data_IF_140556391759
#
_entry.id   IF_140556391759
#
_cell.length_a   1.000
_cell.length_b   1.000
_cell.length_c   1.000
_cell.angle_alpha   90.00
_cell.angle_beta   90.00
_cell.angle_gamma   90.00
#
_symmetry.space_group_name_H-M   'P 1'
#
loop_
_entity.id
_entity.type
_entity.pdbx_description
1 polymer ?
#
# COMPACT_ATOMS: atom_id res chain seq x y z
N UNK A 1 -1.00 14.42 6.42
CA UNK A 1 -0.35 13.26 5.45
C UNK A 1 0.40 14.38 4.32
N UNK A 2 1.85 14.98 5.52
CA UNK A 2 2.76 15.83 4.62
C UNK A 2 4.18 15.24 4.89
N UNK A 3 4.54 14.20 4.20
CA UNK A 3 5.90 14.38 4.35
C UNK A 3 6.59 15.36 3.34
N UNK A 4 7.76 15.48 3.22
CA UNK A 4 8.70 16.35 2.39
C UNK A 4 7.97 16.59 0.77
N UNK A 5 7.43 17.33 0.47
CA UNK A 5 6.01 17.14 -1.34
C UNK A 5 5.17 16.93 -1.22
N UNK A 6 4.58 16.22 -0.04
CA UNK A 6 3.42 15.94 0.24
C UNK A 6 3.28 14.43 -0.62
N UNK A 7 4.55 13.65 -0.78
CA UNK A 7 4.59 12.51 -1.11
C UNK A 7 4.18 11.32 0.12
N UNK A 8 3.36 11.06 0.41
CA UNK A 8 2.68 9.90 1.44
C UNK A 8 1.94 8.99 1.52
N UNK A 9 1.93 7.78 1.77
CA UNK A 9 0.44 7.22 2.04
C UNK A 9 -0.87 7.45 1.00
N UNK A 10 -0.93 7.41 -0.02
CA UNK A 10 -2.16 7.76 -0.99
C UNK A 10 -2.40 6.62 -1.40
N UNK A 11 -2.27 5.84 -1.18
CA UNK A 11 -2.60 4.42 -2.07
C UNK A 11 -3.41 3.57 -1.16
N UNK A 12 -4.71 3.22 -0.83
CA UNK A 12 -5.36 2.52 0.06
C UNK A 12 -5.06 0.91 -0.18
N UNK A 13 -5.02 0.17 0.31
CA UNK A 13 -4.63 -1.64 0.00
C UNK A 13 -5.23 -1.93 1.36
N UNK A 14 -5.89 -3.23 0.75
CA UNK A 14 -6.00 -4.69 1.22
C UNK A 14 -4.96 -5.70 1.49
N UNK A 15 -3.94 -5.65 2.47
CA UNK A 15 -2.96 -6.01 2.18
C UNK A 15 -2.98 -7.88 2.75
N UNK A 16 -2.41 -8.47 1.82
CA UNK A 16 -1.88 -9.72 2.18
C UNK A 16 -0.91 -10.44 2.63
N UNK A 17 -0.63 -12.45 3.07
CA UNK A 17 0.36 -12.20 3.47
C UNK A 17 1.53 -12.54 3.00
N UNK A 18 1.87 -12.77 1.51
CA UNK A 18 2.47 -12.64 0.34
C UNK A 18 2.91 -10.71 0.05
N UNK A 19 2.41 -10.00 0.71
CA UNK A 19 2.73 -8.91 0.71
C UNK A 19 3.57 -8.30 1.46
N UNK A 20 3.18 -8.39 3.00
CA UNK A 20 3.25 -8.52 3.73
C UNK A 20 4.78 -8.99 4.05
N UNK A 21 5.02 -10.21 3.93
CA UNK A 21 6.31 -10.75 3.37
C UNK A 21 7.48 -10.10 2.49
N UNK A 22 7.10 -10.03 1.22
CA UNK A 22 7.01 -8.55 0.68
C UNK A 22 7.70 -7.84 1.05
N UNK A 23 6.76 -7.01 1.85
CA UNK A 23 7.50 -5.68 2.33
C UNK A 23 8.08 -5.82 3.50
N UNK A 24 8.20 -6.72 4.19
CA UNK A 24 9.36 -6.74 5.08
C UNK A 24 10.73 -7.03 4.38
N UNK A 25 10.65 -8.46 3.49
CA UNK A 25 12.18 -8.04 2.76
C UNK A 25 12.56 -7.03 2.05
N UNK A 26 11.60 -6.03 1.90
CA UNK A 26 12.40 -4.87 1.26
C UNK A 26 12.36 -3.62 2.79
N UNK A 27 12.36 -4.36 3.87
CA UNK A 27 13.02 -3.19 4.90
C UNK A 27 11.65 -2.58 5.23
N UNK A 28 10.29 -2.69 4.68
CA UNK A 28 9.24 -2.05 5.35
C UNK A 28 8.42 -2.86 5.95
N UNK A 29 8.64 -3.11 6.98
CA UNK A 29 7.74 -4.35 8.11
C UNK A 29 6.95 -3.56 8.45
N UNK A 30 5.28 -3.82 8.17
CA UNK A 30 3.77 -3.39 8.56
C UNK A 30 3.47 -4.96 9.49
N UNK A 31 4.04 -5.82 9.57
CA UNK A 31 3.26 -6.88 10.30
C UNK A 31 3.98 -7.25 11.61
N UNK A 32 5.32 -6.74 12.52
CA UNK A 32 5.62 -6.61 13.74
C UNK A 32 5.05 -5.59 14.24
N UNK A 33 4.76 -5.94 15.71
CA UNK A 33 3.88 -4.94 16.55
C UNK A 33 5.01 -3.91 17.01
N UNK A 34 4.59 -2.52 16.96
CA UNK A 34 5.36 -1.84 18.06
C UNK A 34 4.35 -0.77 18.59
N UNK A 35 4.62 -1.28 20.04
CA UNK A 35 3.82 -0.71 21.06
C UNK A 35 4.06 0.65 21.50
N UNK A 36 5.13 0.61 21.01
CA UNK A 36 6.42 2.41 21.48
C UNK A 36 6.12 3.00 20.34
N UNK A 37 5.21 2.78 19.06
CA UNK A 37 4.71 3.82 18.01
C UNK A 37 3.48 3.40 17.98
N UNK A 38 2.67 3.01 19.06
CA UNK A 38 0.67 2.55 18.99
C UNK A 38 0.65 1.80 17.72
N UNK A 39 1.94 1.28 16.99
CA UNK A 39 0.91 0.26 16.33
C UNK A 39 1.25 -1.55 16.32
N UNK A 40 0.15 -1.70 16.19
CA UNK A 40 0.12 -3.36 16.49
C UNK A 40 0.35 -4.20 15.03
N UNK A 41 1.11 -4.04 14.01
CA UNK A 41 1.27 -4.30 13.13
C UNK A 41 0.10 -5.17 12.64
N UNK A 42 0.00 -5.12 10.84
CA UNK A 42 -0.98 -5.35 10.03
C UNK A 42 -1.02 -7.19 10.24
N UNK A 43 -2.10 -7.55 9.60
CA UNK A 43 -2.74 -8.58 9.19
C UNK A 43 -3.53 -8.98 7.82
N UNK A 44 -3.43 -10.19 7.71
CA UNK A 44 -3.90 -10.43 5.95
C UNK A 44 -5.60 -9.96 6.05
N UNK A 45 -5.58 -8.77 5.05
CA UNK A 45 -7.06 -8.15 5.11
C UNK A 45 -6.94 -7.17 5.55
N UNK A 46 -6.14 -6.19 6.62
CA UNK A 46 -6.19 -5.42 6.84
C UNK A 46 -6.42 -4.29 5.96
N UNK A 47 -7.20 -3.25 6.20
CA UNK A 47 -6.81 -1.99 5.01
C UNK A 47 -5.73 -1.00 5.73
N UNK A 48 -4.75 -0.62 4.66
CA UNK A 48 -4.00 0.54 4.93
C UNK A 48 -3.68 1.47 3.95
N UNK A 49 -3.38 2.70 4.43
CA UNK A 49 -2.70 3.80 3.77
C UNK A 49 -1.19 3.42 3.18
N UNK A 50 -0.96 2.86 1.96
CA UNK A 50 0.52 2.76 2.19
C UNK A 50 1.31 3.70 0.94
N UNK A 51 2.55 3.64 1.01
CA UNK A 51 3.39 4.70 0.59
C UNK A 51 3.49 4.65 -0.86
N UNK A 52 2.98 5.47 -1.78
CA UNK A 52 2.93 5.14 -3.42
C UNK A 52 3.92 4.45 -4.52
N UNK A 53 5.52 5.20 -3.50
CA UNK A 53 6.70 4.42 -3.93
C UNK A 53 6.78 3.08 -3.30
N UNK A 54 6.08 2.64 -2.57
CA UNK A 54 6.00 1.36 -1.92
C UNK A 54 4.87 -0.24 -2.74
N UNK A 55 3.76 1.00 -3.23
CA UNK A 55 3.19 0.09 -4.06
C UNK A 55 3.97 0.06 -5.63
N UNK A 56 4.27 0.75 -5.86
CA UNK A 56 4.80 0.75 -7.03
C UNK A 56 6.12 -0.67 -7.22
N UNK A 57 6.99 -0.12 -6.28
CA UNK A 57 7.84 -1.90 -5.75
C UNK A 57 7.15 -2.89 -5.70
N UNK A 58 6.20 -2.69 -5.32
CA UNK A 58 5.83 -4.22 -5.07
C UNK A 58 4.77 -4.58 -6.36
N UNK A 59 4.10 -3.88 -7.13
CA UNK A 59 3.77 -3.51 -8.50
C UNK A 59 4.67 -4.51 -9.44
N UNK A 60 5.77 -3.80 -9.40
CA UNK A 60 6.90 -4.11 -10.25
C UNK A 60 7.65 -5.25 -9.84
N UNK A 61 7.40 -5.85 -8.73
CA UNK A 61 8.02 -6.89 -8.20
C UNK A 61 6.60 -8.51 -8.77
N UNK A 62 5.71 -8.00 -8.70
CA UNK A 62 4.51 -9.18 -9.23
C UNK A 62 3.61 -9.31 -7.50
N UNK A 63 4.30 -8.31 -6.45
CA UNK A 63 3.57 -8.47 -5.25
C UNK A 63 2.70 -7.43 -4.68
N UNK A 64 2.09 -6.74 -5.48
CA UNK A 64 0.84 -5.46 -5.36
C UNK A 64 0.07 -6.02 -4.85
N UNK A 65 -0.53 -5.56 -3.46
CA UNK A 65 -1.45 -5.84 -2.95
C UNK A 65 -3.19 -5.01 -3.72
N UNK A 66 -4.21 -5.78 -3.90
CA UNK A 66 -5.36 -5.27 -4.21
C UNK A 66 -5.47 -3.78 -3.39
N UNK A 67 -5.91 -2.72 -4.60
CA UNK A 67 -6.39 -1.17 -4.12
C UNK A 67 -7.75 -0.91 -4.01
N UNK A 68 -8.12 -0.64 -2.68
CA UNK A 68 -9.28 0.17 -2.90
C UNK A 68 -9.38 1.55 -3.57
N UNK A 69 -9.65 1.57 -5.20
CA UNK A 69 -9.68 2.98 -5.57
C UNK A 69 -10.61 4.25 -4.73
N UNK A 70 -11.79 3.59 -4.48
CA UNK A 70 -12.62 4.75 -3.62
C UNK A 70 -12.01 5.08 -2.45
N UNK A 71 -11.00 4.61 -1.70
CA UNK A 71 -10.29 5.03 -0.62
C UNK A 71 -9.02 6.13 -1.11
N UNK A 72 -8.12 5.86 -2.15
CA UNK A 72 -7.45 5.99 -2.55
C UNK A 72 -7.09 7.49 -3.55
N UNK A 73 -6.12 8.37 -3.00
CA UNK A 73 -5.96 9.81 -3.21
C UNK A 73 -5.46 9.49 -4.59
N UNK A 74 -6.35 10.55 -5.41
CA UNK A 74 -6.07 11.07 -7.22
C UNK A 74 -4.27 11.66 -7.22
N UNK A 75 -3.95 11.98 -6.30
CA UNK A 75 -2.10 12.24 -6.04
C UNK A 75 -1.44 11.10 -6.51
N UNK A 76 -2.10 9.78 -6.29
CA UNK A 76 -1.67 8.57 -6.65
C UNK A 76 -1.10 8.52 -8.34
N UNK A 77 -1.80 9.52 -9.29
CA UNK A 77 -1.99 9.50 -10.85
C UNK A 77 -0.76 9.97 -11.02
N UNK A 78 0.08 11.07 -10.24
CA UNK A 78 1.58 11.67 -10.25
C UNK A 78 2.77 10.47 -10.80
N UNK A 79 2.39 9.12 -10.08
CA UNK A 79 3.57 8.18 -9.67
C UNK A 79 3.10 6.66 -10.12
N UNK A 80 1.33 6.78 -10.52
CA UNK A 80 1.31 5.55 -11.11
C UNK A 80 -0.07 5.85 -12.14
N UNK A 81 0.31 5.12 -13.04
CA UNK A 81 -1.14 4.98 -14.21
C UNK A 81 -2.60 4.94 -13.78
N UNK A 82 -3.59 4.96 -14.36
CA UNK A 82 -4.61 4.42 -13.60
C UNK A 82 -5.13 2.78 -13.71
N UNK A 83 -4.56 2.40 -15.27
CA UNK A 83 -4.88 1.03 -15.24
C UNK A 83 -4.04 -0.06 -14.48
N UNK A 84 -2.80 0.19 -14.26
CA UNK A 84 -2.52 -0.38 -13.07
C UNK A 84 -3.19 -0.79 -11.85
N UNK A 85 -3.90 0.51 -11.23
CA UNK A 85 -4.77 0.68 -10.24
C UNK A 85 -5.89 -0.13 -10.43
N UNK A 86 -6.31 -0.09 -11.70
CA UNK A 86 -7.71 -0.46 -11.79
C UNK A 86 -7.88 -2.18 -12.07
N UNK A 87 -6.90 -2.69 -12.28
CA UNK A 87 -6.36 -3.93 -12.84
C UNK A 87 -6.05 -4.66 -11.12
N UNK A 88 -6.08 -3.80 -9.93
CA UNK A 88 -5.67 -4.78 -8.95
C UNK A 88 -6.82 -4.03 -8.17
N UNK A 89 -8.28 -3.65 -8.58
CA UNK A 89 -9.04 -2.54 -7.84
C UNK A 89 -9.74 -3.99 -7.27
N UNK A 90 -9.70 -3.87 -5.49
CA UNK A 90 -10.94 -4.47 -4.92
C UNK A 90 -12.19 -4.07 -5.06
N UNK A 91 -12.53 -3.29 -5.45
CA UNK A 91 -13.81 -2.13 -5.67
C UNK A 91 -14.40 -1.68 -7.07
N UNK A 92 -13.91 -2.39 -8.14
CA UNK A 92 -14.59 -1.75 -9.63
C UNK A 92 -14.82 -3.24 -9.96
N UNK A 93 -16.23 -3.56 -10.38
CA UNK A 93 -17.23 -4.73 -10.39
C UNK A 93 -17.25 -4.77 -11.73
#
# INVERSE_FOLDING_TARGET
THGAEGVAHLVCVKVTEEFLEFSRSRSNDLSTPRPEMRFKGLKPGDRWCLHVLRWVEAYKAGMAPQVVLESTHENVLKYVPIEPLKGHALDLN
#
